data_IF_610796173117
#
_entry.id   IF_610796173117
#
_cell.length_a   1.000
_cell.length_b   1.000
_cell.length_c   1.000
_cell.angle_alpha   90.00
_cell.angle_beta   90.00
_cell.angle_gamma   90.00
#
_symmetry.space_group_name_H-M   'P 1'
#
loop_
_entity.id
_entity.type
_entity.pdbx_description
1 polymer ?
#
# COMPACT_ATOMS: atom_id res chain seq x y z
N UNK A 1 40.02 74.10 31.64
CA UNK A 1 39.20 74.12 31.89
C UNK A 1 38.26 73.09 30.34
N UNK A 2 38.51 71.57 30.70
CA UNK A 2 37.64 70.90 29.42
C UNK A 2 36.44 70.08 29.63
N UNK A 3 35.58 70.98 28.38
CA UNK A 3 34.40 70.51 28.02
C UNK A 3 34.12 68.76 27.41
N UNK A 4 33.77 68.06 28.84
CA UNK A 4 33.20 66.75 28.59
C UNK A 4 31.45 66.53 27.53
N UNK A 5 32.09 66.07 26.20
CA UNK A 5 30.74 65.88 25.87
C UNK A 5 30.26 64.37 25.89
N UNK A 6 28.96 64.77 26.48
CA UNK A 6 28.59 63.46 27.02
C UNK A 6 27.56 62.79 25.32
N UNK A 7 27.99 61.81 24.71
CA UNK A 7 26.87 60.90 23.44
C UNK A 7 26.18 59.98 24.22
N UNK A 8 25.24 60.49 23.90
CA UNK A 8 23.67 59.15 24.57
C UNK A 8 23.70 58.91 23.15
N UNK A 9 24.54 57.59 23.20
CA UNK A 9 23.85 56.26 22.15
C UNK A 9 22.41 55.95 22.73
N UNK A 10 21.41 56.34 21.78
CA UNK A 10 19.76 55.79 21.60
C UNK A 10 20.41 53.95 20.61
N UNK A 11 19.98 53.31 21.90
CA UNK A 11 19.90 51.78 21.13
C UNK A 11 18.18 51.92 20.62
N UNK A 12 18.51 52.03 19.64
CA UNK A 12 16.95 51.18 19.03
C UNK A 12 16.98 50.06 18.59
N UNK A 13 16.67 49.27 19.91
CA UNK A 13 15.75 47.87 19.57
C UNK A 13 15.06 47.83 18.88
N UNK A 14 15.53 47.58 17.68
CA UNK A 14 14.32 47.22 16.25
C UNK A 14 13.93 45.83 17.21
N UNK A 15 12.55 45.91 17.83
CA UNK A 15 12.07 44.30 17.67
C UNK A 15 11.62 44.48 16.66
N UNK A 16 11.97 43.20 15.79
CA UNK A 16 11.75 42.62 14.49
C UNK A 16 10.10 41.41 15.13
N UNK A 17 9.24 42.03 14.95
CA UNK A 17 8.01 41.30 15.22
C UNK A 17 8.40 40.52 14.22
N UNK A 18 8.30 38.82 14.74
CA UNK A 18 8.41 38.38 13.30
C UNK A 18 6.93 38.03 13.35
N UNK A 19 5.66 38.31 11.94
CA UNK A 19 4.58 38.31 11.99
C UNK A 19 4.92 36.95 12.27
N UNK A 20 3.86 35.80 12.78
CA UNK A 20 3.62 34.86 13.13
C UNK A 20 3.16 34.33 11.64
N UNK A 21 3.91 33.80 10.66
CA UNK A 21 3.88 33.36 9.39
C UNK A 21 2.65 31.92 9.74
N UNK A 22 1.31 32.55 8.66
CA UNK A 22 0.37 30.94 8.35
C UNK A 22 1.19 30.63 7.20
N UNK A 23 0.84 29.43 6.82
CA UNK A 23 1.25 28.46 6.11
C UNK A 23 -0.32 27.79 5.54
N UNK A 24 -0.38 27.33 4.19
CA UNK A 24 -1.49 26.48 3.86
C UNK A 24 -0.46 25.31 2.90
N UNK A 25 -0.30 24.30 3.81
CA UNK A 25 0.03 22.99 3.48
C UNK A 25 -0.79 22.15 2.58
N UNK A 26 -0.74 21.35 1.50
CA UNK A 26 -1.56 20.41 0.41
C UNK A 26 -0.59 19.21 0.81
N UNK A 27 -1.19 18.41 0.85
CA UNK A 27 -0.88 16.57 0.75
C UNK A 27 -1.71 16.06 -0.19
N UNK A 28 -1.28 15.36 -1.12
CA UNK A 28 -1.86 14.70 -1.96
C UNK A 28 -1.61 13.32 -1.50
N UNK A 29 -2.69 12.21 -0.77
CA UNK A 29 -2.12 10.49 -0.45
C UNK A 29 -2.65 9.89 -2.24
N UNK A 30 -2.09 8.76 -2.34
CA UNK A 30 -2.18 8.33 -3.55
C UNK A 30 -2.05 6.73 -3.09
N UNK A 31 -3.21 5.71 -3.15
CA UNK A 31 -3.28 3.98 -2.39
C UNK A 31 -3.51 3.12 -3.34
N UNK A 32 -2.90 2.24 -3.47
CA UNK A 32 -2.73 1.22 -4.37
C UNK A 32 -3.02 -0.22 -3.66
N UNK A 33 -3.77 -1.44 -3.62
CA UNK A 33 -4.09 -2.40 -2.76
C UNK A 33 -4.91 -3.08 -3.91
N UNK A 34 -3.95 -4.72 -3.56
CA UNK A 34 -5.07 -5.79 -4.16
C UNK A 34 -4.44 -5.65 -5.65
N UNK A 35 -3.83 -5.14 -6.40
CA UNK A 35 -3.19 -5.14 -7.79
C UNK A 35 -3.22 -6.64 -8.62
N UNK A 36 -3.35 -7.98 -7.81
CA UNK A 36 -2.70 -8.95 -8.25
C UNK A 36 -1.99 -9.43 -9.57
N UNK A 37 -1.04 -8.36 -9.52
CA UNK A 37 -0.53 -8.59 -10.80
C UNK A 37 -0.64 -7.69 -12.00
N UNK A 38 -1.76 -6.86 -11.71
CA UNK A 38 -2.55 -6.15 -13.37
C UNK A 38 -1.28 -5.12 -13.64
N UNK A 39 -0.38 -5.48 -14.01
CA UNK A 39 0.42 -4.28 -13.91
C UNK A 39 0.47 -4.01 -15.28
N UNK A 40 -0.41 -4.14 -16.72
CA UNK A 40 -0.55 -4.20 -18.09
C UNK A 40 -1.75 -3.96 -17.81
N UNK A 41 -2.44 -3.13 -18.99
CA UNK A 41 -3.76 -3.13 -19.30
C UNK A 41 -3.92 -3.66 -20.16
N UNK A 42 -3.84 -5.25 -19.59
CA UNK A 42 -4.21 -6.39 -20.55
C UNK A 42 -4.57 -7.64 -19.31
N UNK A 43 -5.11 -8.39 -19.68
CA UNK A 43 -5.37 -9.28 -19.06
C UNK A 43 -5.16 -10.56 -19.78
N UNK A 44 -4.03 -11.47 -19.42
CA UNK A 44 -3.26 -12.28 -20.28
C UNK A 44 -3.86 -13.91 -19.95
N UNK A 45 -5.41 -13.72 -19.30
CA UNK A 45 -5.99 -15.44 -18.98
C UNK A 45 -7.19 -14.74 -20.10
N UNK A 46 -8.23 -13.55 -19.57
CA UNK A 46 -8.85 -13.52 -20.77
C UNK A 46 -8.72 -13.23 -22.43
N UNK A 47 -7.22 -12.74 -22.51
CA UNK A 47 -6.65 -12.46 -23.60
C UNK A 47 -7.33 -10.96 -24.19
N UNK A 48 -7.88 -10.12 -23.17
CA UNK A 48 -8.47 -8.65 -23.38
C UNK A 48 -8.09 -7.68 -23.04
N UNK A 49 -8.23 -6.82 -23.23
CA UNK A 49 -7.91 -5.20 -22.98
C UNK A 49 -8.62 -5.33 -21.12
N UNK A 50 -7.92 -4.65 -20.38
CA UNK A 50 -8.17 -5.02 -18.89
C UNK A 50 -8.30 -3.16 -18.51
N UNK A 51 -9.67 -2.87 -18.01
CA UNK A 51 -9.96 -1.53 -17.35
C UNK A 51 -9.20 -1.12 -16.25
N UNK A 52 -8.23 -1.62 -15.21
CA UNK A 52 -7.37 -1.54 -14.45
C UNK A 52 -5.63 -2.26 -14.45
N UNK A 53 -4.67 -1.05 -13.93
CA UNK A 53 -3.53 -1.47 -14.46
C UNK A 53 -2.63 -0.75 -13.85
N UNK A 54 -1.37 -0.97 -13.22
CA UNK A 54 -0.25 -0.05 -12.58
C UNK A 54 -0.25 1.10 -14.06
N UNK A 55 0.10 0.79 -15.13
CA UNK A 55 -0.03 1.59 -16.69
C UNK A 55 -0.64 2.85 -16.78
N UNK A 56 -2.30 2.83 -16.02
CA UNK A 56 -3.38 3.43 -16.21
C UNK A 56 -2.99 4.34 -14.62
N UNK A 57 -2.87 3.59 -13.43
CA UNK A 57 -2.78 3.98 -12.14
C UNK A 57 -1.57 5.61 -12.58
N UNK A 58 -0.08 4.97 -13.39
CA UNK A 58 1.17 5.86 -13.53
C UNK A 58 0.41 7.07 -14.15
N UNK A 59 -0.57 6.80 -15.05
CA UNK A 59 -1.33 8.37 -15.88
C UNK A 59 -1.82 9.19 -15.13
N UNK A 60 -2.10 8.89 -14.20
CA UNK A 60 -3.28 9.54 -13.16
C UNK A 60 -1.77 10.30 -11.76
N UNK A 61 -1.25 9.19 -11.31
CA UNK A 61 0.17 9.36 -10.58
C UNK A 61 1.13 10.65 -11.63
N UNK A 62 1.37 10.63 -12.70
CA UNK A 62 1.77 11.79 -13.51
C UNK A 62 1.29 13.46 -13.27
N UNK A 63 0.18 12.97 -13.31
CA UNK A 63 -1.47 14.53 -13.63
C UNK A 63 -1.54 15.27 -12.32
N UNK A 64 -1.02 14.08 -10.86
CA UNK A 64 -1.36 14.62 -9.49
C UNK A 64 0.52 15.10 -9.67
N UNK A 65 1.26 14.69 -9.63
CA UNK A 65 3.10 15.06 -9.61
C UNK A 65 3.21 16.17 -9.97
N UNK A 66 2.29 16.61 -11.44
CA UNK A 66 2.25 18.42 -12.07
C UNK A 66 1.76 19.26 -10.88
N UNK A 67 0.63 18.64 -10.21
CA UNK A 67 0.27 19.83 -9.21
C UNK A 67 0.91 19.98 -7.25
N UNK A 68 1.30 18.45 -6.92
CA UNK A 68 1.60 18.29 -5.77
C UNK A 68 2.46 18.10 -5.99
N UNK A 69 3.92 18.09 -6.70
CA UNK A 69 5.23 18.03 -6.63
C UNK A 69 5.48 16.70 -5.56
N UNK A 70 6.63 17.18 -4.77
CA UNK A 70 7.03 16.61 -3.71
C UNK A 70 6.49 15.99 -2.26
N UNK A 71 4.96 16.92 -2.54
CA UNK A 71 3.60 16.94 -1.42
C UNK A 71 2.80 15.54 -2.09
N UNK A 72 3.01 14.78 -2.97
CA UNK A 72 2.45 13.08 -3.10
C UNK A 72 2.81 11.93 -3.14
N UNK A 73 2.56 11.53 -1.82
CA UNK A 73 2.84 10.21 -1.24
C UNK A 73 2.26 9.29 -1.88
N UNK A 74 3.14 8.38 -2.80
CA UNK A 74 2.36 7.00 -3.37
C UNK A 74 2.84 5.71 -2.37
N UNK A 75 1.88 5.17 -2.03
CA UNK A 75 1.57 4.24 -0.96
C UNK A 75 1.11 2.66 -1.75
N UNK A 76 1.61 1.82 -1.57
CA UNK A 76 1.00 0.44 -1.66
C UNK A 76 0.86 -0.36 -1.17
N UNK A 77 -0.40 -0.85 -0.69
CA UNK A 77 -0.97 -1.89 0.61
C UNK A 77 -0.63 -3.25 0.33
N UNK A 78 0.04 -3.50 -0.23
CA UNK A 78 0.08 -5.62 -0.78
C UNK A 78 -0.74 -5.74 -1.58
N UNK A 79 -0.94 -7.24 -1.76
CA UNK A 79 -1.98 -8.19 -2.36
C UNK A 79 -1.07 -7.88 -4.16
N UNK A 80 -0.11 -7.31 -4.17
CA UNK A 80 1.00 -7.44 -5.74
C UNK A 80 1.11 -8.03 -6.75
N UNK A 81 1.61 -9.28 -5.32
CA UNK A 81 2.87 -10.39 -6.38
C UNK A 81 1.90 -11.57 -6.45
N UNK A 82 0.79 -11.89 -6.62
CA UNK A 82 -0.27 -12.83 -7.27
C UNK A 82 -1.41 -12.33 -7.77
N UNK A 83 -1.99 -13.08 -8.79
CA UNK A 83 -2.79 -12.85 -9.27
C UNK A 83 -2.85 -12.94 -11.12
N UNK A 84 -2.21 -12.40 -11.78
CA UNK A 84 -2.58 -12.29 -13.34
C UNK A 84 -0.48 -13.18 -13.77
N UNK A 85 -1.10 -13.69 -14.78
CA UNK A 85 0.46 -14.48 -15.18
C UNK A 85 1.64 -13.82 -15.26
N UNK A 86 1.59 -12.71 -15.39
CA UNK A 86 2.99 -11.25 -15.21
C UNK A 86 3.62 -11.45 -13.27
N UNK A 87 2.46 -11.77 -12.56
CA UNK A 87 3.15 -11.90 -11.25
C UNK A 87 3.71 -13.48 -11.59
N UNK A 88 2.99 -14.59 -11.60
CA UNK A 88 3.61 -15.66 -11.79
C UNK A 88 4.94 -15.64 -12.39
N UNK A 89 5.46 -15.20 -13.91
CA UNK A 89 6.14 -15.36 -14.38
C UNK A 89 7.77 -15.02 -13.70
N UNK A 90 7.17 -13.86 -13.16
CA UNK A 90 8.48 -12.94 -12.51
C UNK A 90 8.83 -13.64 -10.82
N UNK A 91 7.80 -14.36 -10.57
CA UNK A 91 8.13 -15.19 -9.00
C UNK A 91 8.95 -16.16 -9.29
N UNK A 92 8.64 -16.88 -10.32
CA UNK A 92 9.03 -18.53 -10.42
C UNK A 92 9.49 -18.85 -11.73
N UNK A 93 9.08 -18.02 -12.82
CA UNK A 93 10.05 -18.76 -13.94
C UNK A 93 11.23 -17.65 -14.68
N UNK A 94 11.39 -16.47 -14.04
CA UNK A 94 12.36 -15.19 -14.50
C UNK A 94 12.75 -14.92 -13.01
N UNK A 95 13.79 -16.23 -12.36
CA UNK A 95 13.76 -15.86 -10.97
C UNK A 95 15.50 -15.06 -10.71
N UNK A 96 16.08 -14.80 -11.93
CA UNK A 96 17.47 -14.19 -11.77
C UNK A 96 17.28 -12.61 -12.34
N UNK A 97 16.63 -11.79 -13.23
CA UNK A 97 16.15 -10.86 -13.32
C UNK A 97 15.69 -9.81 -12.24
N UNK A 98 16.08 -8.68 -11.91
CA UNK A 98 15.14 -8.14 -10.87
C UNK A 98 13.88 -8.17 -10.98
N UNK A 99 13.06 -8.26 -9.94
CA UNK A 99 11.73 -8.17 -9.50
C UNK A 99 11.04 -7.31 -10.25
N UNK A 100 10.17 -7.62 -11.23
CA UNK A 100 9.57 -6.66 -12.17
C UNK A 100 8.62 -5.50 -11.56
N UNK A 101 8.20 -6.26 -10.56
CA UNK A 101 6.97 -5.59 -8.95
C UNK A 101 7.45 -4.31 -9.27
N UNK A 102 8.77 -4.85 -7.83
CA UNK A 102 9.46 -3.72 -7.81
C UNK A 102 9.99 -2.55 -8.49
N UNK A 103 10.41 -3.16 -9.71
CA UNK A 103 11.25 -2.44 -10.79
C UNK A 103 9.98 -1.44 -11.08
N UNK A 104 8.72 -1.87 -11.17
CA UNK A 104 7.82 -1.13 -11.60
C UNK A 104 7.61 0.06 -10.56
N UNK A 105 7.73 -0.62 -9.55
CA UNK A 105 7.25 0.59 -8.07
C UNK A 105 8.19 1.58 -7.91
N UNK A 106 9.38 1.04 -8.24
CA UNK A 106 10.58 2.28 -8.22
C UNK A 106 10.42 3.28 -9.52
N UNK A 107 10.34 2.69 -10.60
CA UNK A 107 9.91 3.26 -11.59
C UNK A 107 8.85 4.39 -11.16
N UNK A 108 7.55 3.97 -10.85
CA UNK A 108 6.26 4.53 -10.39
C UNK A 108 6.60 5.68 -8.89
N UNK A 109 8.09 5.78 -8.11
CA UNK A 109 8.19 6.78 -7.04
C UNK A 109 7.48 6.09 -6.20
N UNK A 110 7.22 5.28 -5.73
CA UNK A 110 6.58 4.68 -4.22
C UNK A 110 7.41 4.82 -2.72
N UNK A 111 6.60 5.89 -2.01
CA UNK A 111 7.35 6.06 -1.09
C UNK A 111 7.45 5.10 0.04
N UNK A 112 6.53 3.86 0.26
CA UNK A 112 6.25 2.90 1.19
C UNK A 112 5.23 2.18 0.00
N UNK A 113 5.44 0.93 0.70
CA UNK A 113 4.98 -0.54 0.27
C UNK A 113 4.51 -1.35 1.70
N UNK A 114 3.13 -1.94 1.62
CA UNK A 114 3.03 -2.79 2.90
C UNK A 114 3.19 -4.63 2.29
N UNK A 115 2.77 -5.78 3.14
CA UNK A 115 3.39 -6.77 3.13
C UNK A 115 1.92 -7.46 2.48
N UNK A 116 1.22 -8.10 1.88
CA UNK A 116 -0.17 -8.69 1.96
C UNK A 116 -0.09 -10.29 2.00
N UNK A 117 -1.38 -10.80 2.18
CA UNK A 117 -1.21 -12.01 2.43
C UNK A 117 -0.61 -12.93 1.15
N UNK A 118 -1.00 -12.52 0.03
CA UNK A 118 -0.87 -12.99 -1.26
C UNK A 118 0.55 -12.95 -1.76
N UNK A 119 1.41 -11.62 -0.62
CA UNK A 119 2.75 -11.40 -1.04
C UNK A 119 3.36 -12.24 -0.32
N UNK A 120 2.90 -12.66 0.71
CA UNK A 120 3.49 -14.10 1.83
C UNK A 120 3.22 -15.25 1.49
N UNK A 121 2.01 -15.58 0.25
CA UNK A 121 1.85 -16.93 -0.21
C UNK A 121 3.23 -17.04 -0.95
N UNK A 122 3.72 -16.37 -1.85
CA UNK A 122 4.78 -16.38 -2.98
C UNK A 122 5.80 -17.01 -2.19
N UNK A 123 5.74 -17.15 -0.79
CA UNK A 123 7.04 -17.80 -0.27
C UNK A 123 8.20 -16.95 0.10
N UNK A 124 9.21 -16.84 0.75
CA UNK A 124 10.41 -16.61 1.31
C UNK A 124 11.32 -15.59 -0.12
N UNK A 125 11.58 -17.10 -0.91
CA UNK A 125 12.46 -16.74 -1.67
C UNK A 125 12.42 -15.80 -2.67
N UNK A 126 10.69 -15.65 -3.30
CA UNK A 126 10.43 -14.30 -4.10
C UNK A 126 10.00 -12.87 -3.16
N UNK A 127 9.57 -13.00 -2.17
CA UNK A 127 9.48 -11.63 -1.28
C UNK A 127 10.27 -11.08 -0.74
N UNK A 128 11.51 -11.98 -0.29
CA UNK A 128 12.61 -11.49 0.43
C UNK A 128 13.56 -10.82 -1.38
N UNK A 129 13.06 -11.05 -2.04
CA UNK A 129 13.59 -10.89 -3.30
C UNK A 129 12.98 -9.27 -3.90
N UNK A 130 11.42 -9.54 -4.07
CA UNK A 130 10.69 -8.25 -4.16
C UNK A 130 11.48 -7.05 -3.14
N UNK A 131 11.53 -7.30 -1.76
CA UNK A 131 11.75 -5.99 -0.94
C UNK A 131 12.80 -5.86 -1.08
N UNK A 132 14.29 -6.77 -1.41
CA UNK A 132 15.50 -6.11 -1.70
C UNK A 132 15.38 -5.61 -3.10
N UNK A 133 14.52 -6.04 -4.23
CA UNK A 133 14.55 -4.95 -4.99
C UNK A 133 13.99 -3.41 -5.34
N UNK A 134 13.09 -3.31 -4.15
CA UNK A 134 12.68 -2.04 -3.75
C UNK A 134 13.44 -0.83 -3.38
N UNK A 135 13.35 0.52 -3.84
CA UNK A 135 14.24 1.57 -3.40
C UNK A 135 13.20 2.17 -2.33
N UNK A 136 12.48 1.58 -1.86
CA UNK A 136 11.45 2.30 -0.59
C UNK A 136 11.28 1.04 0.23
N UNK A 137 10.66 1.06 1.93
CA UNK A 137 10.61 0.45 2.76
C UNK A 137 8.91 -0.43 1.87
N UNK A 138 9.43 -1.84 2.54
CA UNK A 138 8.57 -2.67 2.68
C UNK A 138 7.64 -2.76 3.90
N UNK A 139 6.81 -2.08 4.46
CA UNK A 139 6.35 -2.21 5.76
C UNK A 139 5.70 -3.64 6.88
N UNK A 140 5.43 -3.82 8.19
CA UNK A 140 5.58 -4.57 8.58
C UNK A 140 5.07 -4.51 9.88
N UNK A 141 4.55 -3.76 10.85
CA UNK A 141 4.57 -3.91 11.93
C UNK A 141 4.29 -4.78 12.98
N UNK A 142 3.65 -5.83 12.59
CA UNK A 142 2.97 -6.84 13.26
C UNK A 142 3.52 -8.38 12.35
N UNK A 143 4.39 -8.38 11.59
CA UNK A 143 5.10 -9.44 11.20
C UNK A 143 6.55 -9.24 11.92
N UNK A 144 6.53 -10.71 12.95
CA UNK A 144 7.54 -10.31 13.66
C UNK A 144 8.70 -11.46 13.50
N UNK A 145 10.01 -11.56 13.17
CA UNK A 145 11.09 -12.43 13.52
C UNK A 145 11.00 -13.48 14.99
N UNK A 146 10.78 -14.87 14.60
CA UNK A 146 10.79 -15.62 15.67
C UNK A 146 11.94 -15.78 16.15
N UNK A 147 13.36 -15.70 15.63
CA UNK A 147 14.62 -15.75 16.52
C UNK A 147 14.29 -14.41 17.43
N UNK A 148 14.73 -12.87 16.81
CA UNK A 148 14.80 -11.89 17.44
C UNK A 148 13.50 -11.26 18.42
N UNK A 149 12.58 -11.61 18.23
CA UNK A 149 11.32 -11.32 18.49
C UNK A 149 10.84 -9.74 18.39
N UNK A 150 11.51 -9.21 17.22
CA UNK A 150 11.74 -7.63 16.62
C UNK A 150 10.81 -7.92 15.21
N UNK A 151 9.72 -6.75 14.83
CA UNK A 151 9.61 -6.58 13.81
C UNK A 151 10.35 -7.03 12.37
N UNK A 152 9.94 -7.88 11.36
CA UNK A 152 10.76 -8.75 10.54
C UNK A 152 11.24 -7.36 9.61
N UNK A 153 9.90 -6.46 9.19
CA UNK A 153 10.29 -5.13 8.42
C UNK A 153 10.08 -4.31 9.00
N UNK A 154 10.74 -3.08 8.35
CA UNK A 154 10.23 -1.70 8.95
C UNK A 154 8.93 -1.48 9.24
N UNK A 155 8.74 -1.00 10.95
CA UNK A 155 7.17 -1.35 11.27
C UNK A 155 6.60 0.19 10.92
N UNK A 156 7.61 1.08 10.27
CA UNK A 156 6.69 2.52 9.89
C UNK A 156 7.69 3.31 8.90
N UNK A 157 7.02 4.08 8.29
CA UNK A 157 8.43 4.76 7.63
C UNK A 157 7.39 6.59 7.87
N UNK A 158 8.89 7.42 8.17
CA UNK A 158 8.83 8.56 8.73
C UNK A 158 9.04 9.28 7.19
N UNK A 159 8.00 10.39 6.56
CA UNK A 159 8.29 11.15 5.80
C UNK A 159 8.17 12.83 6.37
N UNK A 160 8.59 13.63 5.24
CA UNK A 160 8.71 15.29 5.94
C UNK A 160 8.48 15.82 4.55
N UNK A 161 7.45 16.73 4.54
CA UNK A 161 7.12 17.15 3.10
C UNK A 161 6.18 18.90 3.79
N UNK A 162 6.76 19.79 3.33
CA UNK A 162 6.65 21.19 3.25
C UNK A 162 6.83 21.64 4.48
N UNK A 163 7.68 20.72 5.37
CA UNK A 163 7.78 21.03 7.16
C UNK A 163 6.66 20.30 7.63
N UNK A 164 5.74 19.49 7.57
CA UNK A 164 4.76 18.30 7.69
C UNK A 164 5.51 17.31 7.87
N UNK A 165 5.39 16.85 9.46
CA UNK A 165 6.10 15.45 9.47
C UNK A 165 4.70 14.56 9.23
N UNK A 166 5.26 13.12 8.37
CA UNK A 166 4.03 12.17 8.45
C UNK A 166 4.56 10.96 8.67
N UNK A 167 3.97 10.14 9.52
CA UNK A 167 4.31 8.44 9.83
C UNK A 167 2.90 8.22 9.31
N UNK A 168 4.11 6.88 8.03
CA UNK A 168 3.10 5.81 7.70
C UNK A 168 3.19 4.25 8.50
N UNK A 169 2.49 4.11 9.59
CA UNK A 169 2.63 2.17 9.84
C UNK A 169 2.27 1.49 9.06
N UNK A 170 2.89 0.39 8.91
CA UNK A 170 2.31 -0.78 7.89
C UNK A 170 1.87 -1.83 8.95
N UNK A 171 0.63 -2.31 8.69
CA UNK A 171 0.46 -4.26 9.30
C UNK A 171 -0.54 -4.63 8.24
N UNK A 172 -0.43 -5.68 8.89
CA UNK A 172 -0.64 -7.10 7.78
C UNK A 172 -1.99 -7.86 9.12
N UNK A 173 -3.11 -8.39 8.48
CA UNK A 173 -4.02 -9.61 8.50
C UNK A 173 -3.11 -10.48 9.35
N UNK A 174 -3.61 -10.76 11.05
CA UNK A 174 -2.61 -11.71 11.77
C UNK A 174 -3.20 -13.27 11.47
N UNK A 175 -4.24 -13.12 10.15
CA UNK A 175 -4.53 -14.74 9.84
C UNK A 175 -4.33 -15.06 9.28
N UNK A 176 -2.67 -15.19 8.84
CA UNK A 176 -1.88 -15.92 7.32
C UNK A 176 -1.63 -17.39 8.17
N UNK A 177 -1.62 -17.78 9.64
CA UNK A 177 -1.21 -18.99 9.59
C UNK A 177 -2.67 -19.83 9.31
N UNK A 178 -4.18 -19.24 9.18
CA UNK A 178 -5.27 -19.81 9.46
C UNK A 178 -5.28 -20.80 7.94
N UNK A 179 -4.57 -19.73 7.11
CA UNK A 179 -4.57 -20.04 5.38
C UNK A 179 -3.46 -20.53 5.05
N UNK A 180 -2.10 -20.14 4.77
CA UNK A 180 -1.08 -20.53 4.54
C UNK A 180 -0.34 -21.42 5.59
N UNK A 181 0.32 -22.15 4.92
CA UNK A 181 1.15 -23.84 4.49
C UNK A 181 2.47 -23.14 6.08
N UNK A 182 3.35 -23.31 7.14
CA UNK A 182 4.15 -22.64 7.65
C UNK A 182 5.35 -22.52 6.77
N UNK A 183 5.27 -23.37 5.93
CA UNK A 183 6.82 -23.17 4.78
C UNK A 183 7.14 -22.31 3.85
N UNK A 184 5.94 -21.02 3.74
CA UNK A 184 6.05 -19.96 3.21
C UNK A 184 6.37 -19.01 4.10
N UNK A 185 6.05 -19.27 5.20
CA UNK A 185 6.33 -17.92 6.37
C UNK A 185 7.24 -18.30 7.62
N UNK A 186 7.97 -19.49 7.45
CA UNK A 186 8.79 -20.04 8.18
C UNK A 186 9.76 -18.91 8.97
N UNK A 187 10.30 -18.86 10.05
CA UNK A 187 10.51 -17.85 10.98
C UNK A 187 9.75 -16.58 11.32
N UNK A 188 8.66 -16.42 10.69
CA UNK A 188 7.69 -15.39 11.03
C UNK A 188 6.55 -15.90 12.11
N UNK A 189 5.89 -14.42 12.55
CA UNK A 189 4.75 -14.80 13.69
C UNK A 189 3.94 -13.17 13.10
N UNK A 190 2.72 -13.27 13.48
CA UNK A 190 2.26 -12.55 12.67
C UNK A 190 0.74 -12.44 14.15
N UNK A 191 1.30 -10.66 14.67
CA UNK A 191 0.92 -10.43 15.77
C UNK A 191 -0.47 -9.62 15.80
N UNK A 192 -1.21 -9.53 16.92
CA UNK A 192 -2.81 -8.69 17.01
C UNK A 192 -2.52 -7.61 16.29
N UNK A 193 -3.53 -7.04 15.39
CA UNK A 193 -3.28 -5.22 14.91
C UNK A 193 -3.56 -4.21 15.83
N UNK A 194 -4.55 -4.67 16.83
CA UNK A 194 -5.25 -3.00 17.68
C UNK A 194 -4.08 -3.52 19.04
N UNK A 195 -3.24 -4.57 19.48
CA UNK A 195 -2.54 -4.53 20.21
C UNK A 195 -1.13 -3.84 19.17
N UNK A 196 -0.57 -4.47 18.77
CA UNK A 196 0.60 -3.91 17.79
C UNK A 196 -0.21 -2.30 17.40
N UNK A 197 -1.05 -1.71 17.12
CA UNK A 197 -0.96 -0.44 16.89
C UNK A 197 -1.30 -0.17 18.12
N UNK A 198 -1.40 -0.46 19.05
CA UNK A 198 -1.27 0.30 19.98
C UNK A 198 0.25 0.90 20.91
N UNK A 199 0.62 -0.24 20.67
CA UNK A 199 2.20 -0.02 20.98
C UNK A 199 2.79 0.95 20.08
N UNK A 200 3.06 0.49 18.99
CA UNK A 200 3.55 1.40 18.03
C UNK A 200 3.34 2.65 17.90
N UNK A 201 1.85 3.36 17.64
CA UNK A 201 1.38 4.58 18.38
C UNK A 201 2.08 5.35 19.33
N UNK A 202 2.22 4.49 20.72
CA UNK A 202 2.92 4.83 21.79
C UNK A 202 4.21 5.37 21.58
N UNK A 203 5.00 4.59 20.42
CA UNK A 203 6.59 4.58 20.36
C UNK A 203 6.36 5.99 19.47
N UNK A 204 5.81 5.73 18.35
CA UNK A 204 5.66 7.14 17.28
C UNK A 204 5.61 8.36 17.80
N UNK A 205 4.20 8.53 18.85
CA UNK A 205 4.06 9.77 20.07
C UNK A 205 5.29 10.12 20.41
N UNK A 206 6.08 9.41 21.05
CA UNK A 206 7.01 10.01 21.74
C UNK A 206 8.17 10.03 20.83
N UNK A 207 8.67 9.46 20.16
CA UNK A 207 9.84 9.11 19.63
C UNK A 207 9.52 10.89 18.48
N UNK A 208 8.60 10.46 17.43
CA UNK A 208 9.00 11.11 16.10
C UNK A 208 7.97 13.00 15.95
N UNK A 209 6.72 12.77 17.26
CA UNK A 209 5.96 13.63 17.12
C UNK A 209 5.62 14.10 15.83
N UNK A 210 4.45 13.66 14.95
CA UNK A 210 3.78 13.56 13.74
C UNK A 210 3.10 14.55 13.62
N UNK A 211 2.32 15.49 12.66
CA UNK A 211 1.56 16.09 12.26
C UNK A 211 0.53 15.35 11.46
N UNK A 212 0.84 14.44 10.94
CA UNK A 212 -0.13 13.21 10.57
C UNK A 212 0.32 12.13 10.22
N UNK A 213 -0.65 11.36 11.05
CA UNK A 213 -0.54 9.59 11.11
C UNK A 213 -1.50 8.87 10.20
N UNK A 214 -0.71 8.26 9.33
CA UNK A 214 -1.65 6.94 8.19
C UNK A 214 -1.03 5.64 8.75
N UNK A 215 -2.35 4.82 9.16
CA UNK A 215 -2.59 3.62 8.45
C UNK A 215 -2.86 2.75 7.27
N UNK A 216 -1.36 2.39 7.38
CA UNK A 216 -1.24 1.15 5.93
C UNK A 216 -1.44 -0.22 6.38
N UNK A 217 -2.92 -1.08 6.26
CA UNK A 217 -3.49 -1.55 6.64
C UNK A 217 -4.09 -2.66 5.75
N UNK A 218 -3.21 -3.81 5.16
CA UNK A 218 -3.39 -4.77 4.69
C UNK A 218 -4.64 -5.86 5.23
N UNK A 219 -5.77 -5.11 5.78
CA UNK A 219 -6.85 -5.99 6.43
C UNK A 219 -8.04 -5.45 6.09
N UNK A 220 -9.05 -5.93 6.20
CA UNK A 220 -10.45 -5.55 5.58
C UNK A 220 -10.98 -4.77 6.84
N UNK A 221 -12.42 -4.68 6.60
CA UNK A 221 -13.15 -3.66 7.51
C UNK A 221 -14.14 -4.66 8.50
N UNK A 222 -14.55 -5.63 8.20
CA UNK A 222 -15.89 -6.53 8.59
C UNK A 222 -15.11 -7.09 10.56
N UNK A 223 -15.21 -5.98 11.54
CA UNK A 223 -14.75 -5.99 12.27
C UNK A 223 -14.98 -7.61 13.44
N UNK A 224 -15.94 -7.96 13.01
CA UNK A 224 -16.32 -9.51 13.28
C UNK A 224 -16.04 -10.81 12.90
N UNK A 225 -14.86 -11.07 11.83
CA UNK A 225 -14.79 -11.95 10.69
C UNK A 225 -13.70 -12.68 11.47
N UNK A 226 -13.58 -13.81 12.06
CA UNK A 226 -12.43 -14.96 12.26
C UNK A 226 -12.24 -15.49 11.55
N UNK A 227 -10.90 -16.12 10.89
CA UNK A 227 -10.22 -16.96 10.93
C UNK A 227 -9.20 -17.79 11.72
N UNK A 228 -9.94 -18.80 12.11
CA UNK A 228 -9.58 -19.79 13.40
C UNK A 228 -9.51 -18.63 14.63
N UNK A 229 -8.41 -18.65 15.12
CA UNK A 229 -8.17 -17.56 16.19
C UNK A 229 -7.94 -16.09 16.39
N UNK A 230 -8.11 -15.85 14.76
CA UNK A 230 -6.89 -14.73 14.61
C UNK A 230 -8.40 -13.46 14.07
N UNK A 231 -8.62 -12.07 14.71
CA UNK A 231 -9.37 -11.63 14.02
C UNK A 231 -8.82 -10.60 12.13
N UNK A 232 -9.16 -11.31 11.25
CA UNK A 232 -8.70 -10.88 10.05
C UNK A 232 -8.66 -9.76 9.45
N UNK A 233 -10.07 -8.59 9.86
CA UNK A 233 -10.13 -7.85 9.68
C UNK A 233 -10.26 -6.49 10.54
N UNK A 234 -9.39 -6.46 10.78
CA UNK A 234 -8.82 -5.06 11.98
C UNK A 234 -8.95 -3.89 11.77
N UNK A 235 -8.98 -3.61 10.77
CA UNK A 235 -8.77 -2.42 10.75
C UNK A 235 -9.27 -1.16 10.90
N UNK A 236 -10.88 -1.63 10.97
CA UNK A 236 -11.70 -0.81 11.83
C UNK A 236 -11.77 -0.40 13.19
N UNK A 237 -11.51 -1.53 13.13
CA UNK A 237 -11.04 -1.75 14.78
C UNK A 237 -9.95 -0.49 15.26
N UNK A 238 -8.61 -0.94 14.39
CA UNK A 238 -7.39 -0.39 14.93
C UNK A 238 -8.04 1.80 14.90
N UNK A 239 -9.00 1.72 13.80
CA UNK A 239 -9.02 2.88 13.56
C UNK A 239 -10.34 4.12 14.72
N UNK A 240 -11.13 3.17 15.32
CA UNK A 240 -11.97 3.41 15.62
C UNK A 240 -11.42 3.22 17.59
N UNK A 241 -10.74 2.32 17.63
CA UNK A 241 -10.52 2.08 18.98
C UNK A 241 -8.67 2.41 19.53
N UNK A 242 -8.23 2.92 18.86
CA UNK A 242 -6.56 3.25 18.86
C UNK A 242 -6.51 4.93 18.45
N UNK A 243 -6.57 6.02 19.53
CA UNK A 243 -6.39 7.47 18.90
C UNK A 243 -5.68 7.37 18.45
N UNK A 244 -5.63 8.42 16.96
CA UNK A 244 -4.42 9.32 16.87
C UNK A 244 -3.86 9.05 15.23
N UNK A 245 -4.69 8.15 14.70
CA UNK A 245 -5.22 7.79 12.86
C UNK A 245 -5.40 8.94 12.75
N UNK A 246 -5.10 9.49 11.82
CA UNK A 246 -5.81 10.58 10.69
C UNK A 246 -6.83 9.78 9.48
N UNK A 247 -5.73 9.15 8.99
CA UNK A 247 -5.69 8.33 7.55
C UNK A 247 -5.53 6.90 8.30
N UNK A 248 -6.91 5.88 7.90
CA UNK A 248 -6.35 4.51 7.65
C UNK A 248 -7.08 3.86 5.76
N UNK A 249 -5.65 3.62 5.22
CA UNK A 249 -6.05 2.89 4.12
C UNK A 249 -6.02 1.36 4.32
N UNK A 250 -7.10 0.48 3.65
CA UNK A 250 -7.38 -0.51 3.77
C UNK A 250 -7.53 -1.18 2.54
N UNK A 251 -7.36 -2.67 2.70
CA UNK A 251 -7.56 -3.81 1.67
C UNK A 251 -7.69 -5.05 2.20
N UNK A 252 -7.18 -5.73 1.09
CA UNK A 252 -7.42 -6.76 1.55
C UNK A 252 -8.85 -7.75 1.21
N UNK A 253 -9.90 -7.35 2.01
CA UNK A 253 -11.55 -7.43 1.61
C UNK A 253 -12.06 -7.44 0.52
N UNK A 254 -11.45 -6.63 -0.44
CA UNK A 254 -11.72 -5.85 -1.73
C UNK A 254 -13.06 -5.34 -1.33
N UNK A 255 -13.08 -4.58 -0.76
CA UNK A 255 -14.37 -3.33 -0.54
C UNK A 255 -14.20 -2.36 -0.96
N UNK A 256 -15.10 -2.00 -0.87
CA UNK A 256 -15.55 -0.69 -2.04
C UNK A 256 -15.88 0.46 -1.25
N UNK A 257 -15.30 0.93 -0.22
CA UNK A 257 -15.39 1.75 1.11
C UNK A 257 -14.62 3.56 0.98
N UNK A 258 -14.94 4.85 1.62
CA UNK A 258 -14.55 5.66 1.49
C UNK A 258 -16.00 6.46 2.82
N UNK A 259 -15.07 6.73 3.57
CA UNK A 259 -16.27 7.54 5.02
C UNK A 259 -15.15 7.90 6.41
N UNK A 260 -15.91 8.68 7.13
CA UNK A 260 -15.27 9.33 8.62
C UNK A 260 -15.90 7.84 9.46
N UNK A 261 -15.04 7.91 10.47
CA UNK A 261 -15.40 6.97 11.55
C UNK A 261 -14.59 7.98 12.56
N UNK A 262 -15.61 7.88 14.25
CA UNK A 262 -15.66 8.52 15.24
C UNK A 262 -14.21 7.62 16.21
N UNK A 263 -13.47 7.80 16.64
CA UNK A 263 -12.59 6.89 17.57
C UNK A 263 -13.14 7.35 18.89
N UNK A 264 -12.26 6.39 19.76
CA UNK A 264 -12.71 6.63 21.13
C UNK A 264 -12.36 7.63 21.82
N UNK A 265 -11.55 9.02 21.02
CA UNK A 265 -11.14 9.63 21.83
C UNK A 265 -12.15 11.15 21.42
N UNK A 266 -13.05 10.99 20.24
CA UNK A 266 -13.80 11.83 19.95
C UNK A 266 -12.99 12.54 18.19
N UNK A 267 -11.79 11.66 17.95
CA UNK A 267 -11.22 12.43 16.57
C UNK A 267 -11.96 11.53 15.87
N UNK A 268 -11.97 12.32 14.30
CA UNK A 268 -12.92 11.97 12.54
C UNK A 268 -11.49 11.26 12.43
N UNK A 269 -10.98 10.02 11.99
CA UNK A 269 -10.39 9.54 11.19
C UNK A 269 -11.03 8.48 9.81
N UNK A 270 -10.63 9.08 8.39
CA UNK A 270 -10.96 9.00 7.02
C UNK A 270 -10.05 7.32 6.96
N UNK A 271 -11.40 6.64 6.81
CA UNK A 271 -10.75 5.14 6.24
C UNK A 271 -11.27 5.02 4.67
N UNK A 272 -10.59 4.15 4.27
CA UNK A 272 -10.61 4.10 2.62
C UNK A 272 -10.32 2.82 2.37
N UNK A 273 -10.96 2.04 1.30
CA UNK A 273 -10.20 0.74 0.84
C UNK A 273 -11.10 1.07 -0.92
N UNK A 274 -9.87 0.77 -1.72
CA UNK A 274 -10.09 0.91 -3.24
C UNK A 274 -10.78 -0.33 -3.90
N UNK A 275 -10.90 -1.41 -3.51
CA UNK A 275 -11.07 -2.65 -3.85
C UNK A 275 -10.03 -3.66 -4.63
N UNK A 276 -9.83 -3.94 -5.43
CA UNK A 276 -8.90 -5.02 -6.37
C UNK A 276 -8.94 -4.84 -7.81
N UNK A 277 -7.81 -5.16 -8.00
CA UNK A 277 -7.12 -5.33 -9.64
C UNK A 277 -6.55 -4.53 -10.07
N UNK A 278 -6.43 -2.91 -9.54
CA UNK A 278 -6.16 -1.34 -9.86
C UNK A 278 -7.06 -0.96 -10.56
N UNK A 279 -8.29 -1.20 -10.41
CA UNK A 279 -9.73 -0.89 -11.21
C UNK A 279 -10.07 0.57 -10.56
N UNK A 280 -9.67 0.85 -9.69
CA UNK A 280 -9.59 2.08 -8.56
C UNK A 280 -8.56 2.22 -7.52
N UNK A 281 -8.22 3.50 -7.26
CA UNK A 281 -7.43 3.85 -6.12
C UNK A 281 -7.79 4.95 -5.09
N UNK A 282 -7.40 4.94 -4.40
CA UNK A 282 -7.52 5.69 -3.14
C UNK A 282 -7.26 7.26 -3.33
N UNK A 283 -7.59 8.49 -2.87
CA UNK A 283 -7.02 9.38 -3.53
C UNK A 283 -7.71 10.24 -2.41
N UNK A 284 -6.65 11.18 -1.44
CA UNK A 284 -6.95 11.69 -0.57
C UNK A 284 -6.19 13.07 -0.44
N UNK A 285 -6.61 14.16 0.04
CA UNK A 285 -6.54 15.44 0.04
C UNK A 285 -6.27 15.79 1.56
N UNK A 286 -5.09 16.17 2.12
CA UNK A 286 -5.02 16.44 3.32
C UNK A 286 -4.64 18.05 3.35
N UNK A 287 -5.69 19.18 3.80
CA UNK A 287 -4.84 20.48 3.66
C UNK A 287 -4.64 21.01 4.76
N UNK A 288 -3.38 21.35 5.20
CA UNK A 288 -3.43 21.67 6.86
C UNK A 288 -2.69 23.32 6.96
N UNK A 289 -3.56 23.75 7.56
CA UNK A 289 -3.23 25.39 8.19
C UNK A 289 -1.97 25.27 9.40
N UNK A 290 -0.73 26.06 9.22
CA UNK A 290 0.01 26.04 10.28
C UNK A 290 0.28 27.31 10.66
N UNK A 291 0.48 27.53 11.66
CA UNK A 291 1.07 29.03 12.57
C UNK A 291 2.24 28.90 13.03
N UNK A 292 3.58 29.46 12.72
CA UNK A 292 4.70 28.92 13.44
C UNK A 292 5.34 27.77 13.90
N UNK A 293 4.93 27.12 12.18
CA UNK A 293 5.16 25.55 12.18
C UNK A 293 4.45 24.81 12.78
N UNK A 294 3.49 25.05 13.70
CA UNK A 294 2.82 24.07 14.09
C UNK A 294 1.52 23.92 13.28
N UNK A 295 0.68 22.63 13.16
CA UNK A 295 -0.61 22.68 13.13
C UNK A 295 -1.46 22.83 13.34
N UNK A 296 -2.70 23.83 12.59
CA UNK A 296 -3.37 24.79 13.50
C UNK A 296 -5.14 23.76 13.28
N UNK A 297 -4.86 23.33 12.06
CA UNK A 297 -5.87 22.60 11.42
C UNK A 297 -6.09 21.33 10.56
N UNK A 298 -6.61 20.34 10.16
CA UNK A 298 -6.34 19.53 9.00
C UNK A 298 -7.84 19.54 8.48
N UNK A 299 -7.76 19.40 7.71
CA UNK A 299 -9.42 19.08 6.36
C UNK A 299 -8.09 17.58 5.48
N UNK A 300 -9.36 17.00 6.19
CA UNK A 300 -9.04 15.36 5.13
C UNK A 300 -10.38 14.97 4.55
N UNK A 301 -9.80 14.58 3.49
CA UNK A 301 -11.13 14.51 1.92
C UNK A 301 -10.63 13.49 1.02
N UNK A 302 -11.29 12.05 1.64
CA UNK A 302 -10.73 10.83 0.42
C UNK A 302 -11.79 10.65 -0.63
N UNK A 303 -11.60 9.88 -1.60
CA UNK A 303 -12.31 9.95 -2.76
C UNK A 303 -11.69 8.54 -3.38
N UNK A 304 -12.56 7.54 -4.14
CA UNK A 304 -12.54 6.78 -4.73
C UNK A 304 -12.37 6.94 -6.35
N UNK A 305 -11.27 7.12 -6.95
CA UNK A 305 -10.93 7.24 -8.46
C UNK A 305 -10.83 6.61 -9.59
N UNK A 306 -11.44 5.89 -10.33
CA UNK A 306 -11.31 5.37 -11.49
C UNK A 306 -10.48 5.02 -11.86
N UNK A 307 -9.52 3.62 -12.29
CA UNK A 307 -8.04 4.51 -13.13
C UNK A 307 -8.82 3.93 -14.52
N UNK A 308 -9.89 3.61 -14.91
CA UNK A 308 -10.30 3.26 -16.66
C UNK A 308 -10.44 4.69 -17.00
N UNK A 309 -10.80 6.23 -16.43
CA UNK A 309 -10.69 7.27 -16.80
C UNK A 309 -9.52 7.43 -17.13
N UNK A 310 -8.49 7.75 -17.24
CA UNK A 310 -7.33 7.73 -17.33
C UNK A 310 -6.26 6.80 -18.67
N UNK A 311 -6.08 7.07 -19.51
CA UNK A 311 -4.78 6.32 -20.67
C UNK A 311 -4.17 5.68 -19.89
N UNK A 312 -3.70 4.97 -21.02
CA UNK A 312 -2.71 4.59 -20.35
C UNK A 312 -1.26 4.77 -20.39
N UNK A 313 -0.33 4.69 -20.03
CA UNK A 313 0.84 5.73 -19.73
C UNK A 313 1.71 4.75 -21.00
N UNK A 314 1.84 5.80 -21.84
CA UNK A 314 2.67 5.47 -22.99
C UNK A 314 4.05 5.12 -22.55
N UNK A 315 4.95 5.74 -21.97
CA UNK A 315 6.44 6.03 -21.42
C UNK A 315 6.43 4.60 -20.31
N UNK A 316 5.17 4.34 -19.85
CA UNK A 316 4.99 3.24 -18.61
C UNK A 316 5.33 1.86 -19.49
N UNK A 317 4.15 2.11 -21.10
CA UNK A 317 4.59 0.79 -21.70
C UNK A 317 5.59 0.56 -22.45
N UNK A 318 6.23 1.89 -22.83
CA UNK A 318 7.56 1.81 -23.46
C UNK A 318 8.97 1.13 -22.67
N UNK A 319 8.56 1.77 -21.83
CA UNK A 319 9.80 0.96 -20.60
C UNK A 319 9.68 -0.17 -20.14
N UNK A 320 8.63 -0.81 -20.19
CA UNK A 320 8.52 -2.43 -19.90
C UNK A 320 8.00 -3.11 -20.54
N UNK A 321 8.13 -2.63 -22.37
CA UNK A 321 7.36 -3.73 -23.20
C UNK A 321 8.00 -5.06 -23.47
N UNK A 322 9.18 -4.95 -22.98
CA UNK A 322 10.21 -6.24 -22.91
C UNK A 322 9.87 -7.23 -22.61
N UNK A 323 9.48 -7.41 -21.25
CA UNK A 323 9.08 -7.55 -19.96
C UNK A 323 7.36 -8.32 -20.35
N UNK A 324 6.39 -7.26 -20.95
CA UNK A 324 5.40 -7.80 -21.79
C UNK A 324 5.35 -9.28 -22.76
N UNK A 325 6.22 -8.55 -23.54
CA UNK A 325 6.46 -9.34 -24.10
C UNK A 325 7.01 -11.16 -23.79
N UNK A 326 7.89 -10.72 -22.72
CA UNK A 326 8.60 -11.73 -22.35
C UNK A 326 7.01 -12.92 -21.60
N UNK A 327 6.30 -12.53 -21.08
CA UNK A 327 4.81 -12.90 -20.85
C UNK A 327 3.99 -13.38 -21.35
N UNK A 328 3.98 -12.44 -22.44
CA UNK A 328 2.93 -12.34 -23.70
C UNK A 328 3.65 -14.02 -24.19
N UNK A 329 4.55 -14.12 -24.68
CA UNK A 329 5.05 -15.59 -25.35
C UNK A 329 5.20 -16.57 -24.30
N UNK A 330 5.70 -16.35 -22.95
CA UNK A 330 5.39 -17.43 -22.14
C UNK A 330 3.37 -18.01 -22.01
N UNK A 331 2.96 -17.09 -21.65
CA UNK A 331 1.66 -17.81 -21.81
C UNK A 331 0.75 -17.92 -22.85
N UNK A 332 1.58 -17.89 -24.69
CA UNK A 332 0.85 -18.63 -25.57
C UNK A 332 1.70 -19.53 -26.21
N UNK A 333 2.58 -19.76 -25.18
CA UNK A 333 2.83 -21.24 -25.36
C UNK A 333 2.22 -22.25 -25.15
N UNK A 334 1.97 -23.21 -26.66
CA UNK A 334 0.85 -24.27 -26.62
C UNK A 334 1.66 -25.44 -25.87
N UNK A 335 0.76 -25.79 -24.32
CA UNK A 335 1.44 -27.15 -23.63
C UNK A 335 0.44 -28.09 -24.08
N UNK A 336 -1.07 -28.34 -24.56
CA UNK A 336 -1.65 -29.19 -24.92
C UNK A 336 -2.36 -29.27 -25.62
N UNK A 337 -3.60 -30.19 -26.09
CA UNK A 337 -4.58 -29.91 -27.06
C UNK A 337 -6.12 -30.73 -25.86
N UNK A 338 -7.23 -30.15 -26.11
CA UNK A 338 -8.19 -31.07 -25.97
C UNK A 338 -8.67 -31.44 -26.80
N UNK A 339 -9.36 -32.99 -26.80
CA UNK A 339 -10.00 -33.58 -27.49
C UNK A 339 -11.49 -33.19 -27.78
N UNK A 340 -12.07 -32.61 -26.83
CA UNK A 340 -12.99 -32.37 -26.47
C UNK A 340 -13.53 -30.97 -26.03
N UNK A 341 -14.56 -30.30 -26.01
CA UNK A 341 -14.75 -28.89 -25.41
C UNK A 341 -15.10 -29.00 -23.85
N UNK A 342 -14.67 -28.28 -22.90
CA UNK A 342 -14.41 -28.42 -21.72
C UNK A 342 -15.18 -26.80 -21.14
N UNK A 343 -16.09 -27.27 -20.26
CA UNK A 343 -17.03 -26.12 -20.44
C UNK A 343 -17.05 -26.15 -18.50
N UNK A 344 -16.90 -24.71 -17.56
CA UNK A 344 -16.67 -24.33 -16.30
C UNK A 344 -18.23 -24.58 -15.80
N UNK A 345 -18.97 -24.41 -16.77
CA UNK A 345 -20.57 -24.00 -16.58
C UNK A 345 -21.78 -25.46 -15.78
N UNK A 346 -21.38 -26.46 -16.20
CA UNK A 346 -21.57 -27.68 -15.58
C UNK A 346 -21.25 -27.78 -13.91
N UNK A 347 -20.22 -27.26 -13.69
CA UNK A 347 -19.17 -27.57 -12.37
C UNK A 347 -20.32 -26.58 -11.30
N UNK A 348 -20.90 -25.98 -11.57
CA UNK A 348 -21.82 -25.16 -10.50
C UNK A 348 -23.41 -25.94 -10.27
N UNK A 349 -23.21 -27.11 -11.14
CA UNK A 349 -24.72 -28.38 -10.55
C UNK A 349 -24.36 -29.71 -10.25
N UNK A 350 -23.14 -29.89 -10.44
CA UNK A 350 -22.79 -31.00 -10.01
C UNK A 350 -21.47 -31.89 -10.66
N UNK A 351 -20.96 -33.06 -10.35
CA UNK A 351 -19.74 -33.20 -11.43
C UNK A 351 -19.16 -33.17 -12.69
N UNK A 352 -18.24 -32.95 -13.39
CA UNK A 352 -18.29 -32.19 -14.73
C UNK A 352 -16.85 -32.58 -15.14
N UNK A 353 -16.68 -32.93 -16.01
CA UNK A 353 -15.23 -32.67 -16.85
C UNK A 353 -14.33 -32.06 -16.87
N UNK A 354 -14.64 -30.02 -16.28
CA UNK A 354 -13.83 -29.26 -15.74
C UNK A 354 -13.30 -29.71 -14.36
N UNK A 355 -14.09 -29.85 -13.63
CA UNK A 355 -13.91 -30.84 -12.42
C UNK A 355 -13.04 -31.83 -12.17
N UNK A 356 -13.02 -33.25 -12.95
CA UNK A 356 -12.78 -34.48 -13.04
C UNK A 356 -10.91 -33.99 -13.66
N UNK A 357 -11.08 -33.12 -14.85
CA UNK A 357 -9.68 -32.84 -14.79
C UNK A 357 -8.88 -31.61 -13.96
N UNK A 358 -9.49 -31.14 -13.20
CA UNK A 358 -8.70 -30.50 -11.88
C UNK A 358 -8.22 -31.71 -11.09
N UNK A 359 -9.07 -32.55 -10.79
CA UNK A 359 -8.99 -33.04 -9.77
C UNK A 359 -7.53 -34.90 -10.09
N UNK A 360 -7.92 -34.90 -11.63
CA UNK A 360 -6.80 -35.58 -12.02
C UNK A 360 -5.22 -35.17 -12.12
N UNK A 361 -5.24 -33.50 -12.21
CA UNK A 361 -3.80 -32.94 -11.98
C UNK A 361 -3.73 -32.83 -10.46
N UNK A 362 -4.20 -32.93 -10.06
CA UNK A 362 -4.08 -32.60 -8.15
C UNK A 362 -3.49 -34.04 -7.92
N UNK A 363 -4.27 -35.49 -8.26
CA UNK A 363 -3.86 -36.28 -7.55
C UNK A 363 -2.80 -36.81 -8.61
N UNK A 364 -1.83 -36.20 -9.73
CA UNK A 364 -0.84 -36.52 -10.80
C UNK A 364 0.35 -35.51 -10.02
N UNK A 365 -0.01 -34.50 -9.54
CA UNK A 365 0.90 -33.86 -8.83
C UNK A 365 1.19 -33.72 -7.50
N UNK A 366 0.41 -34.26 -6.99
CA UNK A 366 0.65 -35.15 -5.50
C UNK A 366 1.40 -36.01 -5.54
#
# INVERSE_FOLDING_TARGET
MKRITLIYAWLFCLALSVAAQEKVVKLKIVQTSDVHGNYYPYNFITRQEWKGSLARIYSFIEKERREYKDNLILLDNGDILQGQPTAYYYNYIDTVSPHLCAEMMNYMKYDAGNMGNHDVETGRAVFDRWIGTCDFPVLGANIIDTSTGKPHLPPYKMLERDGVKIVVLGMITPAIPAWLSENLWRGLRFDDMEETARKWMKIIRAKENPDVVIGLFHAGQDAFKMSGKYNENASLNVAKNIPGFDVVLMGHDHARECKKVMNVAGDSVLVIDPASNGVVLSNVDITLKLKDGKVLSKDIQGVLTETKEYGVSEDFMKRFAPQYEAVRKFVSKKIGTFTEDISTHPSFFGPSAFIDLIHTLQLDIT
#
